data_IF_731804296940
#
_entry.id   IF_731804296940
#
_cell.length_a   1.000
_cell.length_b   1.000
_cell.length_c   1.000
_cell.angle_alpha   90.00
_cell.angle_beta   90.00
_cell.angle_gamma   90.00
#
_symmetry.space_group_name_H-M   'P 1'
#
loop_
_entity.id
_entity.type
_entity.pdbx_description
1 polymer ?
#
# COMPACT_ATOMS: atom_id res chain seq x y z
N UNK A 1 3.40 4.73 -15.79
CA UNK A 1 3.41 4.85 -14.37
C UNK A 1 2.09 5.41 -14.02
N UNK A 2 1.54 6.36 -14.56
CA UNK A 2 0.11 7.27 -14.47
C UNK A 2 -0.62 6.31 -14.34
N UNK A 3 -1.02 5.12 -15.56
CA UNK A 3 -1.73 4.47 -16.18
C UNK A 3 -2.57 3.27 -15.48
N UNK A 4 -1.65 3.37 -14.50
CA UNK A 4 -1.65 1.88 -13.22
C UNK A 4 -2.75 2.61 -12.13
N UNK A 5 -3.07 3.66 -11.96
CA UNK A 5 -3.77 4.15 -10.45
C UNK A 5 -5.34 4.27 -10.87
N UNK A 6 -5.92 3.71 -9.72
CA UNK A 6 -7.70 3.86 -9.80
C UNK A 6 -7.71 5.01 -9.84
N UNK A 7 -9.19 5.70 -10.42
CA UNK A 7 -9.56 7.03 -10.28
C UNK A 7 -10.89 6.49 -8.73
N UNK A 8 -10.84 7.91 -8.27
CA UNK A 8 -11.98 7.82 -6.89
C UNK A 8 -13.17 7.72 -7.82
N UNK A 9 -13.74 7.67 -9.00
CA UNK A 9 -14.95 7.21 -9.55
C UNK A 9 -15.47 5.69 -9.63
N UNK A 10 -14.06 4.86 -10.33
CA UNK A 10 -14.16 3.24 -9.96
C UNK A 10 -13.53 2.75 -8.60
N UNK A 11 -12.87 3.78 -8.09
CA UNK A 11 -12.54 3.57 -6.06
C UNK A 11 -13.94 3.13 -5.46
N UNK A 12 -14.74 4.13 -5.77
CA UNK A 12 -16.23 4.38 -4.77
C UNK A 12 -17.08 3.43 -5.57
N UNK A 13 -16.85 2.84 -6.62
CA UNK A 13 -18.05 2.15 -7.28
C UNK A 13 -17.62 0.90 -7.29
N UNK A 14 -16.52 0.16 -7.07
CA UNK A 14 -15.69 -1.44 -7.18
C UNK A 14 -15.31 -1.29 -5.73
N UNK A 15 -15.09 -0.56 -4.21
CA UNK A 15 -14.40 -0.32 -3.29
C UNK A 15 -15.14 -0.60 -2.06
N UNK A 16 -14.84 -1.06 -1.31
CA UNK A 16 -15.92 -0.86 0.14
C UNK A 16 -14.83 0.48 0.94
N UNK A 17 -15.53 1.80 1.77
CA UNK A 17 -15.49 2.57 2.31
C UNK A 17 -14.78 1.52 3.49
N UNK A 18 -13.17 1.74 3.89
CA UNK A 18 -12.94 0.59 5.37
C UNK A 18 -13.66 1.68 6.80
N UNK A 19 -13.55 3.29 6.67
CA UNK A 19 -13.58 3.57 8.27
C UNK A 19 -15.55 3.28 8.38
N UNK A 20 -16.39 3.09 7.46
CA UNK A 20 -17.71 2.63 7.75
C UNK A 20 -17.91 1.06 7.76
N UNK A 21 -17.09 0.30 6.97
CA UNK A 21 -17.78 -1.31 6.48
C UNK A 21 -16.40 -2.17 6.77
N UNK A 22 -15.40 -1.98 7.66
CA UNK A 22 -14.62 -2.43 8.13
C UNK A 22 -13.73 -2.23 9.09
N UNK A 23 -12.85 -3.95 9.04
CA UNK A 23 -12.35 -3.47 10.68
C UNK A 23 -11.03 -4.39 10.76
N UNK A 24 -10.23 -4.31 11.60
CA UNK A 24 -9.11 -5.27 11.64
C UNK A 24 -9.62 -6.32 13.19
N UNK A 25 -9.35 -7.63 12.26
CA UNK A 25 -10.35 -8.47 13.14
C UNK A 25 -9.74 -10.26 12.29
N UNK A 26 -10.28 -11.18 12.73
CA UNK A 26 -10.16 -12.41 12.23
C UNK A 26 -9.73 -12.70 13.56
N UNK A 27 -9.21 -14.52 13.44
CA UNK A 27 -8.26 -15.29 14.02
C UNK A 27 -7.73 -14.83 15.04
N UNK A 28 -6.85 -13.57 14.36
CA UNK A 28 -5.22 -13.28 14.81
C UNK A 28 -5.41 -11.91 15.65
N UNK A 29 -6.87 -10.78 14.96
CA UNK A 29 -6.98 -9.75 15.34
C UNK A 29 -5.82 -9.09 14.00
N UNK A 30 -5.43 -9.49 12.88
CA UNK A 30 -4.72 -8.76 11.89
C UNK A 30 -5.03 -9.04 10.53
N UNK A 31 -6.33 -9.15 10.45
CA UNK A 31 -7.35 -9.75 9.05
C UNK A 31 -7.76 -8.46 8.62
N UNK A 32 -8.03 -8.20 7.58
CA UNK A 32 -8.98 -7.38 7.36
C UNK A 32 -10.60 -7.96 7.25
N UNK A 33 -11.49 -7.02 8.09
CA UNK A 33 -13.07 -7.97 8.31
C UNK A 33 -13.95 -7.05 7.67
N UNK A 34 -15.13 -7.81 7.27
CA UNK A 34 -16.16 -7.36 7.20
C UNK A 34 -17.53 -7.87 8.10
N UNK A 35 -18.23 -7.09 8.62
CA UNK A 35 -19.61 -8.04 9.46
C UNK A 35 -20.75 -8.15 8.69
N UNK A 36 -20.73 -9.68 8.86
CA UNK A 36 -21.86 -10.29 8.29
C UNK A 36 -23.60 -10.40 8.97
N UNK A 37 -24.13 -10.73 8.85
CA UNK A 37 -25.55 -10.99 10.00
C UNK A 37 -25.42 -11.84 11.06
N UNK A 38 -25.56 -11.01 12.34
CA UNK A 38 -25.13 -11.01 13.96
C UNK A 38 -23.43 -10.73 14.44
N UNK A 39 -23.37 -9.82 13.51
CA UNK A 39 -22.29 -9.10 13.91
C UNK A 39 -20.62 -10.72 13.86
N UNK A 40 -21.23 -10.93 13.02
CA UNK A 40 -20.18 -12.38 12.98
C UNK A 40 -18.94 -11.45 11.77
N UNK A 41 -17.75 -11.88 12.30
CA UNK A 41 -16.86 -11.14 11.56
C UNK A 41 -16.38 -12.23 10.64
N UNK A 42 -16.24 -11.88 9.33
CA UNK A 42 -16.17 -12.38 7.38
C UNK A 42 -14.57 -11.88 7.34
N UNK A 43 -13.69 -12.60 6.65
CA UNK A 43 -12.47 -12.39 6.38
C UNK A 43 -12.48 -11.62 4.81
N UNK A 44 -12.63 -10.11 4.91
CA UNK A 44 -12.52 -9.43 3.61
C UNK A 44 -11.96 -9.90 1.74
N UNK A 45 -12.85 -9.65 1.27
CA UNK A 45 -11.62 -9.90 -0.45
C UNK A 45 -12.20 -8.80 -1.52
N UNK A 46 -11.81 -7.86 -1.95
CA UNK A 46 -12.00 -6.79 -2.72
C UNK A 46 -11.24 -5.75 -2.19
N UNK A 47 -11.48 -4.53 -2.89
CA UNK A 47 -10.99 -3.01 -3.20
C UNK A 47 -11.28 -2.95 -1.50
N UNK A 48 -10.73 -2.16 -0.72
CA UNK A 48 -10.83 -1.49 0.57
C UNK A 48 -10.00 -0.04 0.01
N UNK A 49 -11.15 0.96 0.60
CA UNK A 49 -10.38 2.18 0.41
C UNK A 49 -10.82 3.58 2.03
N UNK A 50 -10.03 4.68 1.95
CA UNK A 50 -10.53 5.45 2.16
C UNK A 50 -10.42 6.77 1.72
N UNK A 51 -11.50 7.86 2.68
CA UNK A 51 -11.41 9.05 2.06
C UNK A 51 -10.94 10.22 2.96
N UNK A 52 -10.19 11.46 2.65
CA UNK A 52 -9.73 12.61 3.61
C UNK A 52 -11.57 13.07 4.15
N UNK A 53 -11.35 13.39 4.98
CA UNK A 53 -12.32 14.15 5.64
C UNK A 53 -13.19 15.32 4.61
N UNK A 54 -12.52 16.21 3.33
CA UNK A 54 -12.91 16.79 2.92
C UNK A 54 -13.46 15.98 1.44
N UNK A 55 -13.37 14.20 1.03
CA UNK A 55 -14.16 13.71 0.54
C UNK A 55 -13.06 13.16 -0.41
N UNK A 56 -11.99 13.59 -1.14
CA UNK A 56 -10.91 13.13 -1.96
C UNK A 56 -10.35 12.02 -1.39
N UNK A 57 -10.22 10.77 -2.44
CA UNK A 57 -9.28 9.76 -2.38
C UNK A 57 -8.14 9.66 -1.07
N UNK A 58 -7.89 8.94 0.02
CA UNK A 58 -6.89 9.01 0.87
C UNK A 58 -5.94 7.89 0.58
N UNK A 59 -6.74 6.97 0.00
CA UNK A 59 -6.05 5.54 0.52
C UNK A 59 -7.00 4.45 -0.88
N UNK A 60 -6.02 3.46 -1.79
CA UNK A 60 -6.94 2.36 -1.42
C UNK A 60 -5.94 1.00 -1.95
N UNK A 61 -6.53 -0.10 -1.28
CA UNK A 61 -5.89 -1.09 -1.01
C UNK A 61 -6.82 -2.48 -1.68
N UNK A 62 -5.99 -3.45 -2.36
CA UNK A 62 -6.34 -4.62 -2.19
C UNK A 62 -6.42 -5.56 -1.31
N UNK A 63 -7.33 -6.40 -1.07
CA UNK A 63 -7.34 -7.47 -0.45
C UNK A 63 -7.85 -8.68 -0.84
N UNK A 64 -7.06 -9.71 -0.16
CA UNK A 64 -7.65 -11.03 -0.27
C UNK A 64 -7.80 -12.01 0.64
N UNK A 65 -9.09 -12.21 1.38
CA UNK A 65 -8.99 -13.16 2.58
C UNK A 65 -8.36 -12.32 3.65
N UNK A 66 -8.62 -11.19 3.64
CA UNK A 66 -8.39 -10.15 4.78
C UNK A 66 -6.40 -10.19 5.20
N UNK A 67 -6.17 -10.67 4.19
CA UNK A 67 -4.92 -9.86 3.79
C UNK A 67 -4.40 -9.41 2.70
N UNK A 68 -3.52 -8.04 2.94
CA UNK A 68 -3.72 -7.16 2.02
C UNK A 68 -2.17 -7.57 0.73
N UNK A 69 -2.69 -7.68 -0.42
CA UNK A 69 -2.26 -8.43 -1.86
C UNK A 69 -2.33 -7.91 -2.70
N UNK A 70 -1.29 -7.19 -4.05
CA UNK A 70 -1.67 -6.51 -4.63
C UNK A 70 -1.20 -5.25 -4.49
N UNK A 71 -1.55 -4.19 -5.55
CA UNK A 71 -1.39 -2.40 -5.51
C UNK A 71 -1.73 -2.16 -3.80
N UNK A 72 -1.29 -0.46 -3.12
CA UNK A 72 -2.26 -0.01 -2.38
C UNK A 72 -1.54 1.15 -2.94
N UNK A 73 -2.37 2.20 -2.81
CA UNK A 73 -1.44 3.71 -3.08
C UNK A 73 -2.77 4.47 -1.76
N UNK A 74 -1.26 5.54 -1.88
CA UNK A 74 -2.01 6.69 -0.63
C UNK A 74 -1.79 8.23 -1.48
N UNK A 75 -2.42 9.07 -1.34
CA UNK A 75 -2.48 10.23 -2.21
C UNK A 75 -2.37 11.27 -1.19
N UNK A 76 -1.91 12.36 -1.79
CA UNK A 76 -1.92 13.44 -0.72
C UNK A 76 -3.39 14.08 -0.56
N UNK A 77 -4.03 15.42 0.04
CA UNK A 77 -5.14 15.88 0.08
C UNK A 77 -5.26 16.47 -1.13
N UNK A 78 -4.49 17.10 -2.29
CA UNK A 78 -4.82 17.74 -3.48
C UNK A 78 -4.84 16.62 -4.30
N UNK A 79 -4.92 15.33 -4.24
CA UNK A 79 -5.32 14.50 -5.19
C UNK A 79 -4.28 13.71 -6.19
N UNK A 80 -3.21 14.07 -5.52
CA UNK A 80 -1.85 13.71 -6.38
C UNK A 80 -1.44 12.37 -5.63
N UNK A 81 -0.51 11.13 -6.54
CA UNK A 81 -0.23 10.28 -5.75
C UNK A 81 1.26 10.57 -4.68
N UNK A 82 0.84 9.97 -3.33
CA UNK A 82 1.78 10.10 -2.41
C UNK A 82 3.16 8.98 -2.78
N UNK A 83 2.49 8.04 -2.49
CA UNK A 83 3.00 5.99 -3.01
C UNK A 83 2.11 5.34 -3.21
N UNK A 84 2.82 4.25 -4.04
CA UNK A 84 2.96 3.34 -4.51
C UNK A 84 3.30 1.88 -3.90
N UNK A 85 2.39 1.13 -3.34
CA UNK A 85 2.99 -0.22 -2.49
C UNK A 85 2.94 -1.42 -3.63
N UNK A 86 3.25 -2.08 -3.54
CA UNK A 86 3.01 -3.52 -4.29
C UNK A 86 3.25 -4.51 -2.80
N UNK A 87 2.11 -5.33 -2.11
CA UNK A 87 1.87 -6.10 -1.46
C UNK A 87 1.64 -7.36 -1.32
N UNK A 88 2.29 -8.04 -0.43
CA UNK A 88 2.16 -10.04 -0.71
C UNK A 88 1.84 -10.26 0.44
N UNK A 89 0.93 -10.77 1.06
CA UNK A 89 0.45 -11.84 2.09
C UNK A 89 0.58 -10.31 3.45
N UNK A 90 0.47 -9.22 2.73
CA UNK A 90 0.91 -8.51 3.93
C UNK A 90 1.69 -7.67 4.49
N UNK A 91 2.51 -8.05 3.77
CA UNK A 91 3.97 -7.14 3.44
C UNK A 91 4.35 -6.69 2.21
N UNK A 92 4.97 -5.81 2.09
CA UNK A 92 5.74 -4.83 0.73
C UNK A 92 6.71 -6.13 0.41
N UNK A 93 6.38 -5.95 -0.97
CA UNK A 93 7.25 -7.12 -1.73
C UNK A 93 7.22 -6.41 -3.41
N UNK A 94 8.43 -6.69 -3.85
CA UNK A 94 8.79 -5.89 -5.17
C UNK A 94 9.59 -4.11 -5.37
N UNK A 95 8.80 -3.68 -5.92
CA UNK A 95 9.29 -2.29 -5.97
C UNK A 95 8.07 -1.28 -5.18
N UNK A 96 8.46 -0.04 -4.76
CA UNK A 96 7.62 0.84 -4.26
C UNK A 96 8.39 1.96 -4.70
N UNK A 97 7.44 3.21 -4.51
CA UNK A 97 7.30 4.41 -5.00
C UNK A 97 7.24 5.27 -3.84
N UNK A 98 7.70 6.93 -3.95
CA UNK A 98 7.46 7.87 -3.13
C UNK A 98 7.13 9.00 -3.82
N UNK A 99 6.54 9.64 -3.47
CA UNK A 99 6.69 11.13 -4.61
C UNK A 99 6.35 12.09 -3.72
N UNK A 100 7.04 13.54 -4.55
CA UNK A 100 6.31 14.55 -3.56
C UNK A 100 5.09 14.99 -4.51
N UNK A 101 4.60 15.73 -3.06
CA UNK A 101 3.27 16.52 -4.10
C UNK A 101 3.75 17.37 -5.44
N UNK A 102 4.64 17.48 -6.03
CA UNK A 102 4.91 17.78 -6.90
C UNK A 102 4.68 17.03 -8.10
N UNK A 103 4.57 15.79 -8.26
CA UNK A 103 4.39 14.66 -8.63
C UNK A 103 5.60 13.81 -8.80
N UNK A 104 6.80 14.44 -8.57
CA UNK A 104 8.38 14.14 -9.25
C UNK A 104 8.54 12.77 -7.54
N UNK A 105 9.61 12.07 -8.81
CA UNK A 105 10.15 10.87 -7.53
C UNK A 105 10.97 11.34 -6.37
N UNK A 106 10.31 11.02 -5.23
CA UNK A 106 10.99 11.16 -3.90
C UNK A 106 11.89 10.06 -3.70
N UNK A 107 11.36 9.08 -3.70
CA UNK A 107 11.85 7.37 -3.22
C UNK A 107 11.51 6.31 -4.26
N UNK A 108 12.05 5.69 -4.63
CA UNK A 108 12.17 4.00 -5.47
C UNK A 108 12.93 3.20 -4.22
N UNK A 109 12.01 2.10 -3.81
CA UNK A 109 13.10 0.89 -2.72
C UNK A 109 12.73 -0.41 -3.57
N UNK A 110 13.05 -1.40 -3.30
CA UNK A 110 12.50 -2.49 -3.42
C UNK A 110 12.44 -3.45 -2.15
N UNK A 111 12.01 -4.40 -2.02
CA UNK A 111 11.47 -5.27 -0.70
C UNK A 111 10.91 -6.50 -1.51
N UNK A 112 11.24 -7.55 -0.09
CA UNK A 112 10.94 -8.86 -0.28
C UNK A 112 10.40 -8.84 1.56
N UNK A 113 9.18 -9.69 0.89
CA UNK A 113 8.52 -9.70 2.68
C UNK A 113 8.89 -8.40 3.54
N UNK A 114 8.73 -7.53 3.66
CA UNK A 114 9.36 -6.32 4.32
C UNK A 114 10.68 -5.85 4.18
N UNK A 115 11.20 -6.14 3.74
CA UNK A 115 12.90 -6.25 4.12
C UNK A 115 12.95 -5.77 2.80
N UNK A 116 14.03 -4.02 2.90
CA UNK A 116 14.43 -3.62 2.37
C UNK A 116 15.79 -3.79 1.87
N UNK A 117 15.39 -4.24 0.22
CA UNK A 117 17.00 -4.60 -0.14
C UNK A 117 17.66 -3.38 -0.58
N UNK A 118 17.16 -2.55 -1.68
CA UNK A 118 17.93 -1.36 -1.76
C UNK A 118 17.02 0.01 -1.98
N UNK A 119 17.70 0.98 -1.80
CA UNK A 119 16.33 2.19 -2.44
C UNK A 119 17.59 3.22 -3.10
N UNK A 120 16.90 4.20 -3.35
CA UNK A 120 17.38 5.33 -3.93
C UNK A 120 16.37 6.51 -3.87
N UNK A 121 16.83 7.59 -3.17
CA UNK A 121 16.00 8.90 -2.43
C UNK A 121 16.44 9.87 -3.47
N UNK A 122 15.30 10.63 -3.92
CA UNK A 122 15.91 11.87 -4.27
C UNK A 122 15.38 13.15 -3.99
N UNK A 123 16.54 14.76 -4.15
CA UNK A 123 15.33 15.97 -4.04
C UNK A 123 14.63 16.53 -4.98
N UNK A 124 13.69 17.37 -4.65
CA UNK A 124 12.78 18.11 -5.92
C UNK A 124 13.41 18.33 -7.41
N UNK A 125 15.04 18.08 -6.99
CA UNK A 125 15.44 18.56 -8.75
C UNK A 125 15.71 17.29 -8.84
N UNK A 126 14.87 16.10 -9.08
CA UNK A 126 15.65 14.62 -9.18
C UNK A 126 17.19 14.10 -8.85
N UNK A 127 17.79 15.28 -8.11
CA UNK A 127 19.33 14.77 -7.98
C UNK A 127 19.19 13.55 -6.39
N UNK A 128 20.14 12.80 -6.99
CA UNK A 128 20.33 11.17 -5.51
C UNK A 128 20.67 12.27 -4.48
N UNK A 129 20.31 11.81 -3.59
CA UNK A 129 20.18 12.64 -1.82
C UNK A 129 20.96 11.58 -1.02
N UNK A 130 20.41 9.92 -1.34
CA UNK A 130 20.55 8.67 -0.96
C UNK A 130 20.40 7.40 -0.87
N UNK A 131 21.45 6.58 -0.92
CA UNK A 131 21.09 5.36 -1.72
C UNK A 131 21.50 4.00 -1.00
N UNK A 132 21.19 2.91 -1.16
CA UNK A 132 21.57 1.81 -0.56
C UNK A 132 21.21 0.50 -2.02
N UNK A 133 22.78 0.85 -2.67
CA UNK A 133 22.91 -0.20 -4.30
C UNK A 133 22.43 -1.63 -3.89
N UNK A 134 22.59 -2.09 -2.93
CA UNK A 134 22.56 -3.54 -2.58
C UNK A 134 22.63 -4.11 -1.19
N UNK A 135 21.88 -4.96 -1.10
CA UNK A 135 21.02 -5.71 0.02
C UNK A 135 21.93 -6.29 0.77
N UNK A 136 22.57 -6.27 2.24
CA UNK A 136 23.72 -6.96 2.96
C UNK A 136 23.23 -8.42 3.36
N UNK A 137 24.10 -9.04 3.72
CA UNK A 137 24.10 -10.65 4.00
C UNK A 137 22.95 -10.55 5.26
N UNK A 138 22.69 -10.08 6.19
CA UNK A 138 21.07 -9.84 6.64
C UNK A 138 20.38 -9.85 6.24
N UNK A 139 20.24 -8.43 5.43
CA UNK A 139 18.74 -8.44 4.76
C UNK A 139 18.88 -9.09 3.57
N UNK A 140 19.75 -10.29 2.99
CA UNK A 140 19.25 -11.39 2.14
C UNK A 140 19.35 -12.56 3.33
N UNK A 141 19.06 -13.08 4.36
CA UNK A 141 19.38 -13.50 5.38
C UNK A 141 17.81 -13.70 5.81
N UNK A 142 17.09 -12.29 6.09
CA UNK A 142 15.67 -12.15 6.18
C UNK A 142 14.65 -12.38 5.74
N UNK A 143 14.95 -11.85 3.98
CA UNK A 143 14.62 -11.74 2.73
C UNK A 143 14.03 -13.47 2.67
N UNK A 144 15.70 -14.12 2.68
CA UNK A 144 15.29 -15.74 2.42
C UNK A 144 14.38 -16.20 3.94
N UNK A 145 14.25 -15.68 4.75
CA UNK A 145 13.56 -16.39 6.24
C UNK A 145 12.08 -16.19 5.65
N UNK A 146 11.49 -14.79 5.45
CA UNK A 146 10.17 -14.51 5.26
C UNK A 146 9.99 -14.13 4.24
N UNK A 147 10.42 -14.71 3.57
CA UNK A 147 9.88 -14.84 1.67
C UNK A 147 9.54 -16.09 1.44
#
# INVERSE_FOLDING_TARGET
>A
MKDTVLTLAYVIKHGVNFEDNLSYGGPYGQGIVSYGEGDQEELFSGLAYDLFPSGELECYLFVDKGVKEGVMVDFYSSGEVKSIHNMHKSASYGDQFEFFETGQLKRQEARIAGVLMTYTEFNEQGAIVSEKRQPTKTDRLLAKKFG
#
